data_IF_556249166532
#
_entry.id   IF_556249166532
#
_cell.length_a   1.000
_cell.length_b   1.000
_cell.length_c   1.000
_cell.angle_alpha   90.00
_cell.angle_beta   90.00
_cell.angle_gamma   90.00
#
_symmetry.space_group_name_H-M   'P 1'
#
loop_
_entity.id
_entity.type
_entity.pdbx_description
1 polymer ?
#
# COMPACT_ATOMS: atom_id res chain seq x y z
N UNK A 1 29.21 43.60 87.91
CA UNK A 1 28.05 44.33 87.03
C UNK A 1 28.22 44.57 85.98
N UNK A 2 29.33 44.71 85.38
CA UNK A 2 29.52 44.66 83.54
C UNK A 2 29.60 43.16 82.51
N UNK A 3 30.18 41.64 83.73
CA UNK A 3 29.99 40.52 82.99
C UNK A 3 28.64 40.22 82.50
N UNK A 4 27.73 40.53 83.64
CA UNK A 4 26.34 40.03 83.31
C UNK A 4 25.55 40.73 82.13
N UNK A 5 25.95 42.36 82.03
CA UNK A 5 25.41 42.85 81.11
C UNK A 5 26.06 42.95 79.52
N UNK A 6 27.12 41.97 79.60
CA UNK A 6 27.82 41.37 78.12
C UNK A 6 27.33 40.40 77.61
N UNK A 7 26.96 39.59 79.05
CA UNK A 7 26.12 38.51 78.40
C UNK A 7 24.74 38.43 78.55
N UNK A 8 24.33 39.57 78.86
CA UNK A 8 22.67 39.72 78.14
C UNK A 8 22.35 40.61 76.93
N UNK A 9 23.91 41.17 76.59
CA UNK A 9 23.94 41.95 75.41
C UNK A 9 24.34 40.30 74.06
N UNK A 10 25.14 39.55 74.09
CA UNK A 10 25.17 38.63 73.78
C UNK A 10 23.66 37.85 72.98
N UNK A 11 23.58 37.53 74.26
CA UNK A 11 21.98 36.81 74.14
C UNK A 11 20.99 37.15 73.02
N UNK A 12 20.93 38.72 73.37
CA UNK A 12 19.73 39.31 72.48
C UNK A 12 20.45 39.39 71.02
N UNK A 13 21.45 39.50 70.56
CA UNK A 13 22.32 39.21 69.90
C UNK A 13 22.60 37.85 68.95
N UNK A 14 22.27 37.14 69.71
CA UNK A 14 22.15 35.78 69.38
C UNK A 14 20.50 35.25 69.22
N UNK A 15 19.69 35.92 69.55
CA UNK A 15 18.31 35.31 69.48
C UNK A 15 18.06 36.33 68.13
N UNK A 16 18.31 37.69 67.85
CA UNK A 16 18.61 38.15 66.77
C UNK A 16 18.85 37.25 65.82
N UNK A 17 20.06 36.84 65.69
CA UNK A 17 20.62 36.27 64.33
C UNK A 17 19.97 34.65 64.64
N UNK A 18 19.75 34.44 65.28
CA UNK A 18 18.72 32.68 65.32
C UNK A 18 17.62 33.22 64.64
N UNK A 19 16.59 34.53 64.66
CA UNK A 19 15.01 35.03 64.34
C UNK A 19 15.63 35.18 63.09
N UNK A 20 16.89 35.76 62.85
CA UNK A 20 17.07 36.40 60.99
C UNK A 20 17.16 35.01 60.20
N UNK A 21 18.21 33.88 60.74
CA UNK A 21 18.54 33.10 60.10
C UNK A 21 17.02 31.77 59.83
N UNK A 22 16.10 31.59 61.03
CA UNK A 22 15.00 31.32 60.92
C UNK A 22 14.00 31.50 59.68
N UNK A 23 14.31 33.27 59.22
CA UNK A 23 13.43 34.05 58.67
C UNK A 23 14.01 33.47 57.20
N UNK A 24 15.07 33.65 57.06
CA UNK A 24 15.81 32.99 56.27
C UNK A 24 16.04 31.71 55.38
N UNK A 25 16.15 30.43 56.74
CA UNK A 25 15.68 28.72 56.21
C UNK A 25 14.73 28.90 55.41
N UNK A 26 13.55 30.07 56.07
CA UNK A 26 11.92 29.87 55.69
C UNK A 26 11.62 30.11 54.45
N UNK A 27 12.54 31.32 54.56
CA UNK A 27 12.21 31.81 52.79
C UNK A 27 12.68 31.11 52.07
N UNK A 28 14.30 30.42 52.18
CA UNK A 28 14.70 29.67 51.25
C UNK A 28 13.86 28.41 50.75
N UNK A 29 12.71 27.77 51.69
CA UNK A 29 12.69 26.65 51.58
C UNK A 29 11.19 26.95 50.60
N UNK A 30 10.64 28.67 51.08
CA UNK A 30 9.43 28.80 50.92
C UNK A 30 9.75 29.10 48.86
N UNK A 31 11.00 29.55 48.72
CA UNK A 31 11.63 30.09 47.78
C UNK A 31 11.90 28.67 46.83
N UNK A 32 12.26 27.48 47.22
CA UNK A 32 12.38 25.75 46.49
C UNK A 32 11.22 25.42 46.20
N UNK A 33 10.61 25.48 47.00
CA UNK A 33 8.82 25.21 46.79
C UNK A 33 8.10 25.89 45.51
N UNK A 34 8.58 27.42 45.29
CA UNK A 34 7.78 27.97 44.45
C UNK A 34 8.30 27.76 43.15
N UNK A 35 9.62 27.72 43.06
CA UNK A 35 10.39 27.36 41.94
C UNK A 35 10.50 25.79 41.86
N UNK A 36 10.27 24.84 42.00
CA UNK A 36 9.68 23.59 42.04
C UNK A 36 8.06 23.93 41.45
N UNK A 37 7.44 24.15 41.82
CA UNK A 37 5.76 24.19 41.40
C UNK A 37 5.88 24.49 40.01
N UNK A 38 6.17 25.61 39.85
CA UNK A 38 6.86 26.85 38.98
C UNK A 38 7.10 25.86 37.52
N UNK A 39 8.12 25.05 37.96
CA UNK A 39 8.81 24.34 37.05
C UNK A 39 8.05 23.00 36.21
N UNK A 40 7.66 22.51 37.58
CA UNK A 40 6.90 21.13 36.89
C UNK A 40 5.44 22.24 36.11
N UNK A 41 4.82 23.12 36.72
CA UNK A 41 4.04 23.50 35.94
C UNK A 41 4.17 23.83 34.59
N UNK A 42 5.38 24.47 34.18
CA UNK A 42 5.61 24.97 33.09
C UNK A 42 6.19 23.73 32.23
N UNK A 43 6.61 22.30 32.33
CA UNK A 43 7.08 20.97 31.96
C UNK A 43 5.58 20.46 31.69
N UNK A 44 4.66 20.54 32.53
CA UNK A 44 2.94 20.37 32.26
C UNK A 44 2.51 20.64 30.85
N UNK A 45 2.73 22.03 30.89
CA UNK A 45 2.05 22.96 30.01
C UNK A 45 2.52 23.13 28.88
N UNK A 46 3.97 22.48 29.15
CA UNK A 46 4.43 22.16 27.32
C UNK A 46 4.00 20.72 26.70
N UNK A 47 3.70 19.95 27.72
CA UNK A 47 2.79 18.67 27.08
C UNK A 47 1.64 18.23 26.84
N UNK A 48 0.83 19.62 27.50
CA UNK A 48 -0.42 19.22 27.59
C UNK A 48 -0.27 20.27 26.08
N UNK A 49 0.02 21.62 25.76
CA UNK A 49 0.10 22.69 24.82
C UNK A 49 0.48 21.52 23.61
N UNK A 50 1.28 20.99 23.55
CA UNK A 50 1.80 19.43 22.76
C UNK A 50 0.43 18.81 21.96
N UNK A 51 0.46 17.88 23.05
CA UNK A 51 -1.21 17.43 23.22
C UNK A 51 -2.23 18.04 22.22
N UNK A 52 -2.83 19.20 22.99
CA UNK A 52 -3.70 20.10 22.63
C UNK A 52 -3.44 19.87 21.20
N UNK A 53 -2.06 20.04 20.16
CA UNK A 53 -1.71 20.72 19.21
C UNK A 53 -1.87 19.18 18.13
N UNK A 54 -1.32 18.48 18.43
CA UNK A 54 -1.14 16.72 17.94
C UNK A 54 -2.45 16.48 17.71
N UNK A 55 -3.66 16.51 18.64
CA UNK A 55 -4.79 15.84 18.87
C UNK A 55 -5.95 16.74 18.85
N UNK A 56 -5.99 18.21 18.00
CA UNK A 56 -6.79 18.83 17.61
C UNK A 56 -8.03 18.61 17.10
N UNK A 57 -7.78 17.94 16.20
CA UNK A 57 -9.17 17.31 15.37
C UNK A 57 -9.86 16.75 16.09
N UNK A 58 -9.29 15.64 16.94
CA UNK A 58 -10.08 14.96 18.10
C UNK A 58 -10.58 15.82 19.25
N UNK A 59 -10.12 16.71 19.59
CA UNK A 59 -10.73 17.43 20.27
C UNK A 59 -11.90 18.38 20.26
N UNK A 60 -11.58 19.08 19.31
CA UNK A 60 -12.72 19.55 18.28
C UNK A 60 -13.97 18.70 17.85
N UNK A 61 -13.83 17.64 17.91
CA UNK A 61 -15.06 16.73 18.16
C UNK A 61 -15.87 16.48 19.13
N UNK A 62 -15.06 16.39 20.24
CA UNK A 62 -15.18 16.05 21.54
C UNK A 62 -15.70 16.62 22.70
N UNK A 63 -14.92 18.27 22.49
CA UNK A 63 -15.06 19.33 23.59
C UNK A 63 -16.35 20.29 22.90
N UNK A 64 -16.78 20.76 23.68
CA UNK A 64 -17.92 21.70 23.66
C UNK A 64 -18.26 23.30 24.79
N UNK A 65 -18.73 23.51 24.62
CA UNK A 65 -18.66 25.36 24.91
C UNK A 65 -19.21 24.78 26.39
N UNK A 66 -19.17 23.84 27.13
CA UNK A 66 -19.77 24.11 28.77
C UNK A 66 -19.65 22.89 29.05
N UNK A 67 -18.89 21.72 28.27
CA UNK A 67 -18.16 20.42 28.90
C UNK A 67 -17.26 20.15 28.12
N UNK A 68 -16.04 20.20 29.22
CA UNK A 68 -14.84 20.05 28.16
C UNK A 68 -14.15 18.55 28.56
N UNK A 69 -13.22 18.49 27.49
CA UNK A 69 -12.52 16.97 27.30
C UNK A 69 -11.62 17.23 28.78
N UNK A 70 -10.89 16.25 29.16
CA UNK A 70 -10.35 15.79 30.75
C UNK A 70 -9.15 15.57 30.43
N UNK A 71 -7.88 16.09 30.00
CA UNK A 71 -6.53 15.18 29.78
C UNK A 71 -5.54 15.20 31.35
N UNK A 72 -5.57 14.19 31.57
CA UNK A 72 -4.74 13.85 33.01
C UNK A 72 -3.22 13.50 32.87
N UNK A 73 -2.48 13.92 33.87
CA UNK A 73 -0.88 12.93 33.59
C UNK A 73 -0.76 11.90 32.96
N UNK A 74 -1.73 11.11 33.51
CA UNK A 74 -1.88 9.89 32.79
C UNK A 74 -1.88 9.45 31.65
N UNK A 75 -2.67 10.21 31.15
CA UNK A 75 -2.85 10.42 29.41
C UNK A 75 -1.83 11.13 28.59
N UNK A 76 -1.28 11.79 29.17
CA UNK A 76 -0.03 12.42 28.49
C UNK A 76 1.20 11.16 28.70
N UNK A 77 1.23 10.71 29.59
CA UNK A 77 2.36 9.71 29.89
C UNK A 77 2.27 9.04 28.83
N UNK A 78 1.11 8.01 28.66
CA UNK A 78 0.52 7.51 27.56
C UNK A 78 1.18 7.81 26.13
N UNK A 79 0.69 8.92 26.21
CA UNK A 79 0.74 9.50 24.77
C UNK A 79 2.06 10.21 24.46
N UNK A 80 3.02 9.50 25.24
CA UNK A 80 4.54 9.75 24.89
C UNK A 80 4.73 11.54 25.35
N UNK A 81 4.02 12.38 25.95
CA UNK A 81 4.36 13.59 25.67
C UNK A 81 4.57 14.54 27.30
N UNK A 82 4.60 13.45 28.16
CA UNK A 82 5.31 13.59 29.32
C UNK A 82 6.19 12.23 29.69
N UNK A 83 7.18 12.03 30.40
CA UNK A 83 8.47 10.98 30.79
C UNK A 83 7.70 10.35 31.71
N UNK A 84 7.78 9.29 31.63
CA UNK A 84 7.04 8.04 32.70
C UNK A 84 7.25 8.24 33.66
N UNK A 85 8.41 8.82 34.59
CA UNK A 85 8.13 9.52 35.92
C UNK A 85 8.22 10.97 36.09
N UNK A 86 7.52 11.78 35.46
CA UNK A 86 6.56 12.88 35.84
C UNK A 86 5.49 12.38 37.31
N UNK A 87 5.58 13.26 38.01
CA UNK A 87 4.43 13.27 39.75
C UNK A 87 3.24 13.93 38.66
N UNK A 88 2.19 13.57 39.35
CA UNK A 88 0.96 13.99 38.46
C UNK A 88 0.39 14.89 39.80
N UNK A 89 1.67 15.00 40.85
CA UNK A 89 1.14 16.13 42.17
C UNK A 89 2.11 17.01 42.26
N UNK A 90 2.29 18.07 42.85
CA UNK A 90 3.13 18.83 42.65
C UNK A 90 3.18 19.12 44.23
N UNK A 91 4.38 20.15 44.66
CA UNK A 91 4.50 20.02 46.02
C UNK A 91 3.81 20.44 47.06
N UNK A 92 2.45 20.71 46.75
CA UNK A 92 1.28 21.00 47.65
C UNK A 92 0.41 19.79 47.50
N UNK A 93 0.82 18.35 46.79
CA UNK A 93 -0.23 17.43 46.85
C UNK A 93 -1.38 17.97 45.46
N UNK A 94 -1.06 19.08 44.77
CA UNK A 94 -2.37 19.55 43.99
C UNK A 94 -2.38 18.63 42.78
N UNK A 95 -3.00 17.84 41.92
CA UNK A 95 -2.95 17.05 40.50
C UNK A 95 -3.15 17.96 39.82
N UNK A 96 -2.71 18.29 38.73
CA UNK A 96 -2.18 18.65 37.40
C UNK A 96 -3.51 17.98 36.43
N UNK A 97 -4.69 18.96 36.10
CA UNK A 97 -5.01 18.53 34.88
C UNK A 97 -5.34 19.49 33.78
N UNK A 98 -5.26 18.81 32.30
CA UNK A 98 -5.66 19.97 31.53
C UNK A 98 -7.25 20.19 31.02
N UNK A 99 -7.51 20.68 30.76
CA UNK A 99 -9.24 21.19 30.49
C UNK A 99 -9.26 21.30 29.24
N UNK A 100 -9.80 21.16 28.07
CA UNK A 100 -10.13 21.95 26.97
C UNK A 100 -11.28 21.92 26.41
N UNK A 101 -12.12 23.17 26.59
CA UNK A 101 -13.29 23.73 26.18
C UNK A 101 -13.65 24.02 24.02
N UNK A 102 -14.07 24.16 23.41
CA UNK A 102 -14.53 24.78 22.29
C UNK A 102 -15.99 25.60 22.40
N UNK A 103 -15.63 26.87 22.91
CA UNK A 103 -16.22 28.14 23.16
C UNK A 103 -16.83 28.67 22.33
N UNK A 104 -15.93 28.14 20.51
CA UNK A 104 -16.95 28.70 19.79
C UNK A 104 -16.80 27.75 18.83
N UNK A 105 -17.40 27.52 18.03
CA UNK A 105 -17.32 26.00 16.86
C UNK A 105 -15.75 26.45 16.01
N UNK A 106 -14.57 25.37 16.53
CA UNK A 106 -13.63 25.61 15.53
C UNK A 106 -12.74 25.81 16.43
N UNK A 107 -12.78 26.61 17.65
CA UNK A 107 -12.01 27.62 18.41
C UNK A 107 -11.47 26.88 20.09
N UNK A 108 -10.24 25.90 20.23
CA UNK A 108 -9.73 25.25 21.42
C UNK A 108 -9.57 26.59 22.25
N UNK A 109 -9.96 26.08 23.47
CA UNK A 109 -9.42 27.34 24.56
C UNK A 109 -9.36 25.75 25.83
N UNK A 110 -7.87 25.70 25.90
CA UNK A 110 -7.52 24.87 26.94
C UNK A 110 -6.63 25.47 28.28
N UNK A 111 -7.69 25.05 29.42
CA UNK A 111 -6.83 25.46 30.56
C UNK A 111 -6.26 24.43 31.32
N UNK A 112 -5.26 24.99 31.68
CA UNK A 112 -4.26 23.67 32.76
C UNK A 112 -4.54 23.86 34.43
N UNK A 113 -5.22 23.13 35.29
CA UNK A 113 -5.12 23.90 36.66
C UNK A 113 -4.47 22.37 37.68
N UNK A 114 -4.53 22.91 38.76
CA UNK A 114 -3.60 22.26 39.74
C UNK A 114 -4.76 21.90 40.65
N UNK A 115 -5.44 20.94 40.76
CA UNK A 115 -6.76 19.99 41.70
C UNK A 115 -6.37 19.47 42.59
N UNK A 116 -7.24 19.48 44.07
CA UNK A 116 -7.12 19.06 45.22
C UNK A 116 -6.44 19.44 46.08
N UNK A 117 -5.86 18.43 46.95
CA UNK A 117 -3.99 19.26 47.97
C UNK A 117 -4.35 20.20 48.46
N UNK A 118 -3.49 20.33 49.15
CA UNK A 118 -3.40 21.82 50.13
C UNK A 118 -3.46 23.09 49.25
N UNK A 119 -4.66 24.08 49.53
CA UNK A 119 -4.36 25.62 48.99
C UNK A 119 -3.00 25.92 49.45
N UNK A 120 -2.94 26.35 48.55
CA UNK A 120 -1.55 27.68 48.85
C UNK A 120 -1.87 28.83 49.43
N UNK A 121 -1.91 29.00 51.03
CA UNK A 121 -2.40 29.85 51.35
C UNK A 121 -1.81 31.27 51.59
N UNK A 122 -0.39 31.08 51.36
CA UNK A 122 0.61 32.41 51.15
C UNK A 122 -0.15 33.12 49.53
N UNK A 123 -0.78 34.43 50.07
CA UNK A 123 -1.26 34.72 48.35
C UNK A 123 0.07 35.29 47.97
N UNK A 124 1.21 35.70 47.99
CA UNK A 124 2.48 36.60 47.51
C UNK A 124 2.83 35.17 46.96
N UNK A 125 3.22 33.75 47.56
CA UNK A 125 3.85 32.71 46.74
C UNK A 125 2.81 32.18 45.75
N UNK A 126 1.46 32.30 45.84
CA UNK A 126 0.26 31.89 45.09
C UNK A 126 0.63 32.68 43.66
N UNK A 127 1.33 33.89 43.69
CA UNK A 127 1.19 34.68 42.71
C UNK A 127 2.60 34.65 41.97
N UNK A 128 4.00 34.63 42.89
CA UNK A 128 5.04 33.75 42.74
C UNK A 128 5.41 33.09 41.13
N UNK A 129 4.36 31.90 42.09
CA UNK A 129 4.65 30.30 41.21
C UNK A 129 4.10 30.98 39.69
N UNK A 130 2.93 31.09 39.72
CA UNK A 130 2.39 31.55 38.43
C UNK A 130 2.92 32.69 37.58
N UNK A 131 3.38 33.60 38.46
CA UNK A 131 4.60 34.19 37.25
C UNK A 131 5.59 33.94 37.11
N UNK A 132 6.33 32.78 37.89
CA UNK A 132 7.68 31.90 37.42
C UNK A 132 7.27 31.06 36.53
N UNK A 133 5.98 30.49 36.34
CA UNK A 133 5.45 29.93 34.84
C UNK A 133 5.47 30.58 33.59
N UNK A 134 5.63 31.42 33.94
CA UNK A 134 5.61 32.08 32.42
C UNK A 134 4.32 33.27 32.06
N UNK A 135 3.99 33.35 30.81
CA UNK A 135 3.20 34.21 30.57
C UNK A 135 1.37 33.81 30.38
N UNK A 136 1.73 32.48 30.33
CA UNK A 136 0.72 31.15 30.43
C UNK A 136 -0.11 31.44 31.97
N UNK A 137 0.90 31.36 32.91
CA UNK A 137 1.45 30.87 34.12
C UNK A 137 -0.16 31.65 35.08
N UNK A 138 -0.73 31.73 35.95
CA UNK A 138 -2.09 32.24 36.73
C UNK A 138 -1.98 31.35 37.99
N UNK A 139 -3.59 31.84 38.51
CA UNK A 139 -3.88 31.17 40.10
C UNK A 139 -5.76 31.58 39.81
N UNK A 140 -6.11 31.26 40.89
CA UNK A 140 -7.26 31.08 41.31
C UNK A 140 -7.38 31.54 43.00
N UNK A 141 -7.57 33.13 42.96
CA UNK A 141 -7.18 34.23 43.61
C UNK A 141 -8.40 33.50 45.01
N UNK A 142 -8.10 34.05 46.28
CA UNK A 142 -8.88 34.28 47.43
C UNK A 142 -9.89 35.27 47.30
N UNK A 143 -10.93 35.50 47.75
CA UNK A 143 -12.13 36.66 47.91
C UNK A 143 -11.30 38.07 47.74
N UNK A 144 -11.24 38.89 47.47
CA UNK A 144 -10.69 40.04 47.81
C UNK A 144 -9.15 40.40 48.45
N UNK A 145 -8.36 39.49 47.55
CA UNK A 145 -6.94 39.17 47.14
C UNK A 145 -6.16 40.15 47.16
N UNK A 146 -5.07 40.83 47.67
CA UNK A 146 -4.53 41.71 47.87
C UNK A 146 -5.27 43.51 47.62
N UNK A 147 -6.42 43.15 48.59
CA UNK A 147 -7.06 44.45 48.49
C UNK A 147 -7.91 44.90 47.13
N UNK A 148 -8.08 44.02 46.30
CA UNK A 148 -8.68 44.14 45.08
C UNK A 148 -10.67 43.07 44.93
N UNK A 149 -11.14 44.17 45.17
CA UNK A 149 -12.75 43.63 45.62
C UNK A 149 -13.12 42.42 44.20
N UNK A 150 -12.59 42.87 42.69
CA UNK A 150 -12.79 41.62 41.83
C UNK A 150 -12.35 40.27 41.79
N UNK A 151 -11.22 40.45 42.43
CA UNK A 151 -10.90 38.68 42.48
C UNK A 151 -11.75 37.97 43.41
N UNK A 152 -12.33 36.71 42.37
CA UNK A 152 -13.05 35.74 43.09
C UNK A 152 -12.64 34.36 42.59
N UNK A 153 -13.33 33.41 43.51
CA UNK A 153 -12.91 31.98 43.08
C UNK A 153 -13.39 31.35 41.74
N UNK A 154 -13.88 32.36 41.27
CA UNK A 154 -15.10 31.92 40.01
C UNK A 154 -14.47 32.14 38.84
N UNK A 155 -12.97 32.40 38.95
CA UNK A 155 -12.21 32.99 38.16
C UNK A 155 -11.00 32.88 37.91
N UNK A 156 -10.25 32.39 36.99
CA UNK A 156 -8.63 31.81 37.40
C UNK A 156 -8.38 33.51 36.00
N UNK A 157 -7.16 34.14 36.83
CA UNK A 157 -5.78 34.68 36.65
C UNK A 157 -5.02 34.84 36.47
N UNK A 158 -4.25 35.37 35.18
CA UNK A 158 -2.82 35.41 34.73
C UNK A 158 -2.21 35.86 35.54
N UNK A 159 -0.30 35.97 35.74
CA UNK A 159 -0.35 36.54 36.87
C UNK A 159 0.08 38.17 36.40
N UNK A 160 -0.09 38.79 36.87
CA UNK A 160 -0.06 40.22 37.04
C UNK A 160 -1.78 41.05 36.26
N UNK A 161 -2.63 39.93 36.24
CA UNK A 161 -3.58 40.54 35.33
C UNK A 161 -3.65 40.16 33.88
N UNK A 162 -2.31 39.37 33.22
CA UNK A 162 -2.04 39.05 31.54
C UNK A 162 -3.22 38.30 31.05
N UNK A 163 -4.33 37.66 31.70
CA UNK A 163 -5.25 36.86 31.04
C UNK A 163 -6.66 36.88 32.40
N UNK A 164 -7.49 36.61 31.96
CA UNK A 164 -8.79 36.22 32.89
C UNK A 164 -10.21 34.79 32.24
N UNK A 165 -9.67 34.06 32.87
CA UNK A 165 -11.01 33.54 32.48
C UNK A 165 -12.11 32.87 33.44
N UNK A 166 -13.24 33.08 33.28
CA UNK A 166 -14.31 31.86 34.21
C UNK A 166 -14.57 30.55 34.24
N UNK A 167 -14.49 30.25 35.10
CA UNK A 167 -14.22 28.50 35.93
C UNK A 167 -15.55 27.83 35.46
N UNK A 168 -17.36 28.89 35.21
CA UNK A 168 -18.03 28.03 34.99
C UNK A 168 -18.32 26.41 34.26
N UNK A 169 -17.62 26.37 33.28
CA UNK A 169 -17.63 25.50 32.29
C UNK A 169 -16.63 24.38 32.94
N UNK A 170 -15.23 24.91 33.46
CA UNK A 170 -14.46 24.00 34.44
C UNK A 170 -14.52 23.38 35.42
N UNK A 171 -13.91 22.25 35.91
CA UNK A 171 -13.35 22.00 37.17
C UNK A 171 -12.90 22.51 38.04
N UNK A 172 -13.91 23.85 39.12
CA UNK A 172 -13.25 24.89 39.39
C UNK A 172 -12.75 24.00 40.21
N UNK A 173 -11.23 24.47 40.45
CA UNK A 173 -9.75 24.50 41.35
C UNK A 173 -10.27 24.72 43.12
N UNK A 174 -11.07 26.02 42.88
CA UNK A 174 -11.10 26.63 44.25
C UNK A 174 -10.00 27.49 44.13
N UNK A 175 -10.17 28.32 45.63
CA UNK A 175 -8.56 29.66 45.74
C UNK A 175 -7.89 28.94 46.01
N UNK A 176 -6.47 29.37 46.31
CA UNK A 176 -4.77 28.93 46.22
C UNK A 176 -4.37 27.98 45.05
N UNK A 177 -5.04 27.22 44.14
CA UNK A 177 -4.29 26.51 43.21
C UNK A 177 -4.23 27.36 41.77
N UNK A 178 -3.11 26.93 41.53
CA UNK A 178 -2.90 27.21 39.89
C UNK A 178 -3.52 27.03 38.65
N UNK A 179 -3.00 27.83 37.69
CA UNK A 179 -4.26 27.85 36.72
C UNK A 179 -3.26 28.59 35.20
N UNK A 180 -3.23 27.63 34.51
CA UNK A 180 -2.15 28.38 32.97
C UNK A 180 -3.28 28.34 31.75
N UNK A 181 -3.70 29.29 31.17
CA UNK A 181 -4.23 29.56 30.38
C UNK A 181 -3.55 29.28 28.85
N UNK A 182 -3.37 28.28 28.21
CA UNK A 182 -2.46 27.47 26.96
C UNK A 182 -2.74 28.73 25.86
N UNK A 183 -2.18 29.29 25.07
CA UNK A 183 -2.32 30.20 24.06
C UNK A 183 -2.25 29.09 22.87
N UNK A 184 -3.37 28.80 22.21
CA UNK A 184 -3.50 28.01 21.07
C UNK A 184 -3.73 29.02 19.50
N UNK A 185 -2.60 29.26 18.73
CA UNK A 185 -2.97 29.60 17.30
C UNK A 185 -3.00 28.44 16.18
N UNK A 186 -4.68 28.39 15.95
CA UNK A 186 -4.62 27.18 15.34
C UNK A 186 -3.86 26.82 14.15
N UNK A 187 -3.08 27.56 13.50
CA UNK A 187 -1.80 26.92 12.57
C UNK A 187 -0.76 26.29 13.32
N UNK A 188 -0.47 25.72 14.57
CA UNK A 188 0.72 25.03 14.91
C UNK A 188 0.22 23.65 15.06
N UNK A 189 -0.89 23.17 14.35
CA UNK A 189 -1.48 21.85 14.80
C UNK A 189 -0.68 20.84 13.89
N UNK A 190 0.08 21.36 13.37
CA UNK A 190 0.13 20.59 11.82
C UNK A 190 2.23 20.34 12.11
N UNK A 191 2.41 19.26 13.31
CA UNK A 191 3.85 19.61 13.31
C UNK A 191 4.04 17.65 13.00
N UNK A 192 3.35 16.99 12.03
CA UNK A 192 3.94 16.02 11.63
C UNK A 192 4.64 16.18 9.99
N UNK A 193 5.56 17.11 10.18
CA UNK A 193 6.18 16.97 9.27
C UNK A 193 7.19 15.69 9.05
N UNK A 194 7.81 15.07 7.91
CA UNK A 194 8.36 13.89 7.85
C UNK A 194 9.97 15.01 7.86
N UNK A 195 10.50 14.14 8.97
CA UNK A 195 11.56 14.40 9.51
C UNK A 195 12.57 13.80 8.04
N UNK A 196 13.80 14.91 7.67
CA UNK A 196 14.40 14.51 6.60
C UNK A 196 15.79 14.02 6.43
N UNK A 197 16.19 13.90 8.65
CA UNK A 197 17.56 13.70 8.75
C UNK A 197 17.80 12.34 9.43
N UNK A 198 18.57 11.32 9.30
CA UNK A 198 18.22 10.36 10.22
C UNK A 198 18.72 10.82 11.96
N UNK A 199 17.67 10.51 12.50
CA UNK A 199 17.97 10.36 14.24
C UNK A 199 18.52 8.75 14.65
N UNK A 200 20.22 8.66 14.80
CA UNK A 200 20.30 7.47 15.63
C UNK A 200 19.63 7.06 16.84
N UNK A 201 19.00 5.73 16.60
CA UNK A 201 18.75 4.75 17.60
C UNK A 201 17.06 5.39 18.07
N UNK A 202 16.54 6.13 17.38
CA UNK A 202 14.95 6.66 17.45
C UNK A 202 14.01 5.87 15.75
N UNK A 203 13.90 4.82 15.23
CA UNK A 203 13.46 4.19 14.21
C UNK A 203 12.19 4.98 14.34
N UNK A 204 11.27 5.60 15.21
CA UNK A 204 9.95 6.27 15.46
C UNK A 204 10.00 7.56 14.68
N UNK A 205 11.40 8.20 14.53
CA UNK A 205 11.65 9.69 13.57
C UNK A 205 11.86 9.45 12.59
N UNK A 206 12.18 8.69 11.96
CA UNK A 206 12.21 7.70 10.96
C UNK A 206 11.62 7.48 9.96
N UNK A 207 10.30 7.19 9.94
CA UNK A 207 9.84 6.15 9.43
C UNK A 207 8.36 6.86 9.62
N UNK A 208 7.36 6.85 8.62
CA UNK A 208 6.30 7.34 8.10
C UNK A 208 4.97 6.60 9.08
N UNK A 209 4.40 7.05 9.83
CA UNK A 209 3.02 5.91 10.73
C UNK A 209 1.95 5.91 9.70
N UNK A 210 1.72 6.54 8.32
CA UNK A 210 0.87 6.69 7.94
C UNK A 210 1.34 6.86 6.09
N UNK A 211 0.17 6.38 5.36
CA UNK A 211 0.77 6.60 3.78
C UNK A 211 0.62 8.27 3.41
N UNK A 212 1.67 8.53 2.73
CA UNK A 212 1.97 10.00 2.19
C UNK A 212 1.43 10.01 0.98
N UNK A 213 0.70 10.86 0.78
CA UNK A 213 -0.31 11.22 -0.84
C UNK A 213 0.68 12.76 -0.68
N UNK A 214 1.14 12.50 -2.58
CA UNK A 214 2.16 13.45 -2.75
C UNK A 214 1.13 14.69 -3.60
N UNK A 215 -0.20 14.83 -3.46
CA UNK A 215 -1.08 15.97 -4.44
C UNK A 215 -0.69 15.65 -5.73
N UNK A 216 -0.15 15.03 -6.18
CA UNK A 216 -0.18 15.36 -7.71
C UNK A 216 0.96 15.92 -7.59
N UNK A 217 2.31 15.59 -7.01
CA UNK A 217 3.71 16.12 -6.86
C UNK A 217 5.09 14.99 -6.81
N UNK A 218 5.93 15.26 -7.53
CA UNK A 218 7.02 14.36 -7.60
C UNK A 218 8.06 13.94 -6.79
N UNK A 219 8.22 12.81 -6.89
CA UNK A 219 9.35 12.15 -6.19
C UNK A 219 10.86 11.81 -7.00
N UNK A 220 11.66 12.95 -6.91
CA UNK A 220 12.67 12.61 -7.70
C UNK A 220 13.96 12.56 -7.20
N UNK A 221 14.92 11.89 -7.66
CA UNK A 221 16.10 11.13 -7.36
C UNK A 221 15.96 10.11 -6.10
N UNK A 222 15.05 9.34 -6.14
CA UNK A 222 14.88 8.30 -4.88
C UNK A 222 15.85 7.34 -5.54
N UNK A 223 16.80 7.31 -4.73
CA UNK A 223 17.80 6.29 -4.81
C UNK A 223 17.41 4.39 -5.21
N UNK A 224 16.23 4.14 -3.87
CA UNK A 224 16.12 2.90 -4.31
C UNK A 224 14.45 2.93 -3.77
N UNK A 225 13.35 2.47 -4.50
CA UNK A 225 12.12 2.63 -4.46
C UNK A 225 12.18 0.59 -4.83
N UNK A 226 10.90 0.50 -3.00
CA UNK A 226 10.69 -0.91 -3.24
C UNK A 226 9.17 -1.19 -2.90
N UNK A 227 8.80 -1.64 -3.40
CA UNK A 227 7.02 -2.27 -3.28
C UNK A 227 6.95 -3.52 -2.78
N UNK A 228 5.84 -3.88 -1.86
CA UNK A 228 5.63 -4.83 -1.19
C UNK A 228 4.42 -6.11 -1.95
N UNK A 229 3.29 -4.75 -2.73
CA UNK A 229 2.45 -4.99 -3.39
C UNK A 229 2.36 -4.79 -4.46
N UNK A 230 2.21 -3.33 -5.39
CA UNK A 230 2.24 -3.30 -6.54
C UNK A 230 2.88 -2.16 -6.83
N UNK A 231 3.28 -2.13 -8.11
CA UNK A 231 3.72 -0.72 -8.58
C UNK A 231 2.60 -0.31 -9.41
N UNK A 232 1.59 0.64 -9.64
CA UNK A 232 0.67 0.99 -10.51
C UNK A 232 0.61 1.98 -11.19
N UNK A 233 0.78 2.48 -12.55
CA UNK A 233 0.61 3.84 -13.34
C UNK A 233 -0.32 4.18 -13.77
N UNK A 234 -1.13 5.63 -14.08
CA UNK A 234 -2.34 5.63 -14.28
C UNK A 234 -1.70 6.23 -16.44
N UNK A 235 -0.74 6.41 -16.71
CA UNK A 235 0.24 6.82 -17.73
C UNK A 235 1.78 6.13 -18.04
N UNK A 236 2.07 6.83 -18.85
CA UNK A 236 3.82 5.99 -19.40
C UNK A 236 4.52 5.05 -18.29
N UNK A 237 5.09 4.05 -18.12
CA UNK A 237 6.01 3.76 -17.30
C UNK A 237 7.54 3.16 -18.32
N UNK A 238 8.58 4.78 -18.03
CA UNK A 238 9.64 5.03 -18.67
C UNK A 238 10.78 3.71 -18.05
N UNK A 239 11.44 2.71 -19.02
CA UNK A 239 12.10 1.75 -18.05
C UNK A 239 13.63 2.96 -18.92
N UNK A 240 14.17 3.22 -18.66
CA UNK A 240 15.53 4.14 -19.19
C UNK A 240 16.90 2.89 -19.80
N UNK A 241 17.11 1.93 -18.34
CA UNK A 241 18.29 0.96 -18.73
C UNK A 241 17.90 0.20 -19.65
N UNK A 242 18.78 -0.34 -20.47
CA UNK A 242 18.98 -1.25 -21.31
C UNK A 242 19.72 -2.49 -20.78
N UNK A 243 19.62 -3.82 -21.71
CA UNK A 243 20.38 -4.83 -21.46
C UNK A 243 20.07 -5.37 -22.89
N UNK A 244 21.54 -6.05 -23.68
CA UNK A 244 21.78 -6.44 -24.52
C UNK A 244 21.78 -7.87 -24.50
N UNK A 245 20.54 -8.68 -25.45
CA UNK A 245 20.60 -9.92 -25.26
C UNK A 245 21.47 -11.13 -25.56
N UNK A 246 21.87 -11.42 -24.75
CA UNK A 246 22.61 -12.64 -24.52
C UNK A 246 24.04 -12.20 -23.66
N UNK A 247 24.22 -11.21 -23.19
CA UNK A 247 25.27 -10.55 -22.53
C UNK A 247 25.25 -11.02 -20.82
N UNK A 248 25.85 -10.77 -20.45
CA UNK A 248 26.22 -10.93 -18.58
C UNK A 248 25.09 -10.03 -17.92
N UNK A 249 24.23 -10.45 -16.64
CA UNK A 249 23.78 -9.43 -16.09
C UNK A 249 24.02 -9.74 -14.67
N UNK A 250 23.99 -8.45 -13.73
CA UNK A 250 24.15 -8.34 -12.37
C UNK A 250 23.25 -9.06 -11.50
N UNK A 251 22.02 -8.60 -11.86
CA UNK A 251 20.74 -8.62 -10.61
C UNK A 251 19.25 -9.60 -11.55
N UNK A 252 19.59 -10.72 -11.01
CA UNK A 252 18.68 -11.71 -11.24
C UNK A 252 16.56 -11.03 -11.16
N UNK A 253 16.24 -11.30 -12.10
CA UNK A 253 14.67 -10.86 -12.42
C UNK A 253 14.43 -9.75 -12.70
N UNK A 254 15.57 -8.52 -12.55
CA UNK A 254 15.58 -7.65 -13.66
C UNK A 254 15.13 -7.03 -14.85
N UNK A 255 14.45 -6.41 -15.25
CA UNK A 255 13.87 -6.45 -16.55
C UNK A 255 14.37 -4.94 -16.78
N UNK A 256 14.66 -4.88 -17.99
CA UNK A 256 15.26 -3.63 -19.00
C UNK A 256 14.52 -3.52 -20.82
N UNK A 257 14.60 -2.46 -21.32
CA UNK A 257 14.76 -1.94 -22.64
C UNK A 257 15.45 -3.19 -23.26
N UNK A 258 15.38 -3.89 -24.52
CA UNK A 258 16.60 -4.42 -25.45
C UNK A 258 17.52 -3.29 -25.78
N UNK A 259 18.64 -3.39 -25.87
CA UNK A 259 19.77 -2.60 -27.21
C UNK A 259 19.35 -2.39 -28.31
N UNK A 260 18.61 -3.87 -28.94
CA UNK A 260 18.15 -4.09 -29.84
C UNK A 260 16.26 -3.26 -30.49
N UNK A 261 16.09 -2.35 -29.54
CA UNK A 261 15.04 -1.61 -29.97
C UNK A 261 13.70 -2.26 -29.79
N UNK A 262 13.77 -3.62 -29.73
CA UNK A 262 12.97 -4.93 -29.51
C UNK A 262 12.73 -5.64 -28.47
N UNK A 263 11.47 -4.45 -27.83
CA UNK A 263 10.53 -5.19 -26.25
C UNK A 263 11.80 -5.35 -25.09
N UNK A 264 11.59 -6.29 -24.42
CA UNK A 264 12.26 -6.24 -23.04
C UNK A 264 13.59 -6.93 -23.41
N UNK A 265 13.73 -7.10 -21.97
CA UNK A 265 15.32 -8.43 -21.56
C UNK A 265 14.64 -8.47 -20.23
N UNK A 266 14.94 -9.82 -19.58
CA UNK A 266 14.93 -10.37 -18.30
C UNK A 266 16.21 -10.90 -18.07
N UNK A 267 17.03 -10.68 -16.90
CA UNK A 267 18.52 -10.99 -16.30
C UNK A 267 17.46 -12.49 -15.81
N UNK A 268 18.24 -13.89 -16.21
CA UNK A 268 18.04 -14.98 -15.66
C UNK A 268 19.05 -15.95 -15.81
N UNK A 269 19.66 -16.51 -15.26
CA UNK A 269 20.52 -17.15 -14.99
C UNK A 269 21.96 -16.73 -15.36
N UNK A 270 22.03 -15.41 -14.61
CA UNK A 270 23.42 -14.46 -15.51
C UNK A 270 23.21 -13.47 -16.65
N UNK A 271 22.26 -13.95 -17.43
CA UNK A 271 22.80 -13.67 -19.00
C UNK A 271 21.14 -11.99 -19.40
N UNK A 272 21.17 -11.98 -19.75
CA UNK A 272 20.22 -11.19 -20.45
C UNK A 272 19.56 -11.59 -21.57
N UNK A 273 18.06 -12.40 -21.10
CA UNK A 273 17.39 -13.23 -21.97
C UNK A 273 15.97 -12.15 -22.89
N UNK A 274 16.04 -12.32 -23.86
CA UNK A 274 15.13 -11.17 -24.75
C UNK A 274 13.25 -11.74 -24.29
N UNK A 275 12.59 -11.28 -23.68
CA UNK A 275 11.11 -11.04 -23.49
C UNK A 275 10.25 -10.26 -24.43
N UNK A 276 9.17 -11.43 -25.44
CA UNK A 276 8.57 -10.57 -25.93
C UNK A 276 9.03 -9.82 -27.08
N UNK A 277 9.20 -10.30 -28.22
CA UNK A 277 9.70 -10.25 -29.38
C UNK A 277 9.05 -9.47 -30.12
N UNK A 278 8.26 -8.44 -30.02
CA UNK A 278 7.20 -7.75 -31.22
C UNK A 278 7.73 -6.90 -31.29
N UNK A 279 8.04 -6.94 -32.91
CA UNK A 279 8.58 -6.24 -34.40
C UNK A 279 7.55 -5.18 -34.72
N UNK A 280 7.40 -4.03 -35.00
CA UNK A 280 6.79 -3.65 -35.60
C UNK A 280 7.16 -3.13 -37.16
N UNK A 281 5.98 -3.27 -37.73
CA UNK A 281 6.47 -2.64 -39.08
C UNK A 281 6.90 -3.96 -40.32
N UNK A 282 6.62 -5.31 -39.94
CA UNK A 282 7.36 -6.79 -40.35
C UNK A 282 6.47 -6.66 -41.95
N UNK A 283 6.95 -6.87 -42.95
CA UNK A 283 6.72 -7.82 -44.10
C UNK A 283 7.62 -8.74 -44.38
N UNK A 284 6.95 -9.51 -45.56
CA UNK A 284 7.83 -10.70 -46.35
C UNK A 284 9.37 -10.91 -46.55
N UNK A 285 10.09 -11.19 -46.14
CA UNK A 285 11.16 -11.38 -46.67
C UNK A 285 11.88 -10.52 -46.06
N UNK A 286 11.72 -9.47 -44.93
CA UNK A 286 12.45 -8.52 -43.78
C UNK A 286 13.51 -9.51 -43.28
N UNK A 287 14.55 -8.58 -42.96
CA UNK A 287 15.82 -9.60 -42.37
C UNK A 287 15.44 -9.47 -40.69
N UNK A 288 16.12 -10.51 -40.11
CA UNK A 288 15.81 -10.78 -38.81
C UNK A 288 16.87 -11.06 -38.00
N UNK A 289 17.40 -11.13 -37.31
CA UNK A 289 18.78 -11.45 -36.03
C UNK A 289 18.37 -12.73 -35.78
N UNK A 290 17.30 -13.19 -35.31
CA UNK A 290 16.85 -14.16 -34.29
C UNK A 290 15.91 -15.17 -34.93
N UNK A 291 16.33 -16.32 -35.31
CA UNK A 291 15.77 -17.44 -35.68
C UNK A 291 14.97 -18.05 -35.24
N UNK A 292 13.77 -18.52 -35.68
CA UNK A 292 12.28 -18.67 -34.80
C UNK A 292 11.77 -17.66 -34.10
N UNK A 293 12.45 -16.41 -33.79
CA UNK A 293 11.20 -15.40 -33.53
C UNK A 293 9.86 -15.19 -34.26
N UNK A 294 8.94 -15.00 -33.75
CA UNK A 294 7.37 -15.21 -33.91
C UNK A 294 7.38 -13.49 -33.66
N UNK A 295 6.40 -13.11 -34.56
CA UNK A 295 5.74 -11.83 -34.83
C UNK A 295 4.96 -11.44 -35.70
N UNK A 296 4.11 -10.21 -35.52
CA UNK A 296 3.11 -10.00 -36.13
C UNK A 296 3.17 -8.57 -36.75
N UNK A 297 2.71 -8.42 -38.04
CA UNK A 297 2.54 -7.18 -38.72
C UNK A 297 1.17 -6.18 -38.54
N UNK A 298 1.60 -5.28 -38.89
CA UNK A 298 0.15 -4.32 -38.52
C UNK A 298 -1.08 -4.69 -39.05
N UNK A 299 -1.05 -5.52 -40.39
CA UNK A 299 -2.28 -5.82 -40.66
C UNK A 299 -2.82 -7.52 -40.01
N UNK A 300 -2.09 -7.66 -38.67
CA UNK A 300 -2.48 -8.65 -38.03
C UNK A 300 -2.13 -10.32 -38.73
N UNK A 301 -0.61 -9.91 -39.64
CA UNK A 301 0.12 -11.13 -40.36
C UNK A 301 0.87 -11.76 -39.13
N UNK A 302 0.81 -13.42 -39.07
CA UNK A 302 1.77 -13.48 -38.38
C UNK A 302 3.09 -14.19 -39.32
N UNK A 303 3.98 -13.92 -38.44
CA UNK A 303 5.68 -14.32 -39.50
C UNK A 303 6.61 -15.14 -38.53
N UNK A 304 7.41 -16.04 -38.55
CA UNK A 304 7.85 -16.32 -38.50
C UNK A 304 9.81 -16.18 -38.58
N UNK A 305 10.63 -15.74 -38.22
CA UNK A 305 11.94 -15.54 -38.81
C UNK A 305 12.50 -16.70 -39.01
N UNK A 306 13.19 -17.06 -40.28
CA UNK A 306 13.28 -18.48 -40.83
C UNK A 306 14.38 -18.21 -41.80
N UNK A 307 15.77 -18.84 -42.05
CA UNK A 307 17.08 -18.74 -42.36
C UNK A 307 17.30 -16.67 -42.88
N UNK A 308 17.15 -15.93 -41.36
CA UNK A 308 17.60 -14.67 -41.34
C UNK A 308 16.64 -13.50 -41.97
N UNK A 309 15.23 -14.65 -42.55
CA UNK A 309 14.28 -13.20 -42.95
C UNK A 309 12.71 -13.61 -42.51
N UNK A 310 11.88 -13.19 -42.09
CA UNK A 310 10.86 -13.25 -41.36
C UNK A 310 9.97 -13.55 -42.70
N UNK A 311 9.24 -14.95 -42.50
CA UNK A 311 8.12 -15.75 -43.79
C UNK A 311 7.15 -15.60 -42.89
N UNK A 312 6.03 -14.86 -43.47
CA UNK A 312 4.69 -15.28 -42.89
C UNK A 312 4.26 -16.52 -42.85
N UNK A 313 3.73 -17.39 -41.57
CA UNK A 313 3.14 -18.35 -40.94
C UNK A 313 2.89 -19.73 -42.18
N UNK A 314 1.81 -18.73 -43.05
CA UNK A 314 1.16 -19.36 -44.01
C UNK A 314 2.52 -19.81 -44.73
N UNK A 315 3.75 -19.16 -45.46
CA UNK A 315 4.75 -19.73 -46.42
C UNK A 315 5.73 -20.74 -45.16
N UNK A 316 5.89 -20.28 -44.22
CA UNK A 316 6.97 -21.34 -43.23
C UNK A 316 6.28 -22.59 -43.18
N UNK A 317 5.59 -22.93 -43.18
CA UNK A 317 4.86 -24.32 -42.82
C UNK A 317 4.42 -24.83 -44.09
N UNK A 318 5.61 -25.75 -44.78
CA UNK A 318 5.08 -26.38 -45.97
C UNK A 318 3.59 -26.54 -45.94
N UNK A 319 3.61 -27.41 -47.00
CA UNK A 319 1.65 -28.31 -47.41
C UNK A 319 1.30 -28.94 -46.23
N UNK A 320 0.33 -28.57 -45.47
CA UNK A 320 -0.31 -29.16 -44.42
C UNK A 320 -1.33 -29.95 -45.25
N UNK A 321 -1.29 -31.09 -44.58
CA UNK A 321 -2.22 -32.50 -45.03
C UNK A 321 -3.21 -32.77 -43.49
N UNK A 322 -4.57 -32.04 -43.43
CA UNK A 322 -5.41 -32.95 -42.41
C UNK A 322 -6.13 -33.58 -42.73
N UNK A 323 -6.51 -34.97 -42.12
CA UNK A 323 -6.79 -36.28 -42.38
C UNK A 323 -8.02 -36.61 -41.38
N UNK A 324 -8.41 -37.55 -41.47
CA UNK A 324 -9.36 -38.52 -40.88
C UNK A 324 -9.44 -39.46 -41.69
N UNK A 325 -10.07 -41.06 -40.85
CA UNK A 325 -10.14 -41.85 -41.43
C UNK A 325 -11.45 -42.29 -41.14
N UNK A 326 -12.22 -43.15 -41.89
CA UNK A 326 -13.24 -43.88 -41.54
C UNK A 326 -13.26 -45.24 -42.10
N UNK A 327 -13.20 -46.12 -41.25
CA UNK A 327 -13.50 -47.69 -41.23
C UNK A 327 -14.77 -47.99 -41.99
N UNK A 328 -14.85 -49.23 -42.37
CA UNK A 328 -16.09 -50.39 -42.19
C UNK A 328 -16.49 -49.38 -43.90
N UNK A 329 -15.99 -49.18 -44.63
CA UNK A 329 -17.07 -48.54 -45.55
C UNK A 329 -17.15 -49.02 -46.38
N UNK A 330 -18.25 -49.30 -47.40
CA UNK A 330 -18.63 -50.12 -48.38
C UNK A 330 -19.43 -49.70 -49.70
N UNK A 331 -19.44 -50.14 -50.83
CA UNK A 331 -19.91 -49.76 -51.73
C UNK A 331 -20.94 -48.63 -51.40
N UNK A 332 -21.31 -47.67 -52.35
CA UNK A 332 -22.25 -46.77 -52.38
C UNK A 332 -22.47 -45.66 -50.77
N UNK A 333 -21.62 -45.74 -50.20
CA UNK A 333 -21.80 -44.93 -49.19
C UNK A 333 -21.08 -43.52 -49.42
N UNK A 334 -22.05 -42.72 -49.18
CA UNK A 334 -21.59 -41.33 -49.12
C UNK A 334 -20.68 -40.43 -48.26
N UNK A 335 -20.15 -39.74 -48.49
CA UNK A 335 -19.44 -38.79 -47.33
C UNK A 335 -19.24 -37.48 -47.96
N UNK A 336 -19.60 -36.20 -46.82
CA UNK A 336 -19.66 -34.91 -47.42
C UNK A 336 -17.68 -34.55 -47.43
N UNK A 337 -17.92 -33.85 -48.55
CA UNK A 337 -16.31 -32.80 -48.33
C UNK A 337 -15.59 -32.25 -47.60
N UNK A 338 -14.40 -32.31 -46.55
CA UNK A 338 -14.04 -31.47 -45.67
C UNK A 338 -14.20 -30.46 -46.25
N UNK A 339 -14.76 -29.13 -45.27
CA UNK A 339 -14.85 -27.57 -45.61
C UNK A 339 -12.81 -27.24 -45.76
N UNK A 340 -12.26 -26.56 -46.76
CA UNK A 340 -10.77 -26.64 -46.59
C UNK A 340 -10.86 -25.03 -47.38
N UNK A 341 -10.41 -23.91 -46.23
CA UNK A 341 -11.08 -22.24 -46.62
C UNK A 341 -9.47 -22.45 -46.98
N UNK A 342 -9.21 -21.99 -48.17
CA UNK A 342 -7.82 -21.65 -49.05
C UNK A 342 -7.13 -22.96 -49.06
N UNK A 343 -7.33 -23.80 -49.28
CA UNK A 343 -7.03 -25.60 -49.34
C UNK A 343 -7.84 -26.02 -50.25
N UNK A 344 -7.12 -27.58 -50.53
CA UNK A 344 -8.60 -28.58 -51.70
C UNK A 344 -8.64 -29.81 -50.26
N UNK A 345 -9.91 -30.27 -50.79
CA UNK A 345 -10.35 -31.68 -50.04
C UNK A 345 -9.94 -32.57 -51.15
N UNK A 346 -10.02 -33.64 -50.43
CA UNK A 346 -9.14 -34.76 -50.83
C UNK A 346 -10.12 -36.09 -50.60
N UNK A 347 -9.90 -37.13 -51.35
CA UNK A 347 -10.05 -38.92 -50.32
C UNK A 347 -9.54 -39.68 -51.14
N UNK A 348 -9.32 -40.49 -50.23
CA UNK A 348 -8.48 -41.92 -51.03
C UNK A 348 -9.38 -43.48 -50.11
N UNK A 349 -9.82 -44.28 -50.91
CA UNK A 349 -10.33 -45.25 -51.26
C UNK A 349 -9.62 -46.75 -50.73
N UNK A 350 -9.53 -47.12 -49.65
CA UNK A 350 -7.92 -48.21 -49.19
C UNK A 350 -8.59 -49.67 -48.99
N UNK A 351 -8.68 -50.50 -50.33
CA UNK A 351 -9.61 -52.15 -49.54
C UNK A 351 -8.43 -52.25 -48.03
N UNK A 352 -9.86 -52.85 -47.22
CA UNK A 352 -9.38 -53.95 -46.01
C UNK A 352 -9.20 -55.32 -46.20
N UNK A 353 -9.82 -55.53 -46.96
CA UNK A 353 -10.00 -57.08 -47.70
C UNK A 353 -9.95 -57.32 -48.70
N UNK A 354 -8.71 -58.46 -49.38
CA UNK A 354 -8.42 -59.00 -50.72
C UNK A 354 -9.37 -60.53 -50.44
N UNK A 355 -10.02 -60.64 -51.19
CA UNK A 355 -11.07 -61.87 -51.41
C UNK A 355 -10.26 -62.63 -52.22
N UNK A 356 -9.88 -63.63 -51.76
CA UNK A 356 -9.41 -65.26 -52.43
C UNK A 356 -10.83 -65.69 -53.01
N UNK A 357 -11.22 -66.19 -54.15
CA UNK A 357 -12.50 -67.11 -54.49
C UNK A 357 -12.32 -68.41 -53.96
N UNK A 358 -12.73 -68.38 -53.13
CA UNK A 358 -13.56 -69.76 -52.22
C UNK A 358 -14.64 -70.59 -52.74
N UNK A 359 -16.01 -70.32 -52.83
CA UNK A 359 -17.06 -70.76 -53.03
C UNK A 359 -17.77 -71.06 -54.43
N UNK A 360 -16.78 -70.99 -55.51
CA UNK A 360 -17.55 -71.29 -57.01
C UNK A 360 -18.85 -70.77 -57.83
N UNK A 361 -19.74 -69.78 -56.83
CA UNK A 361 -21.27 -69.38 -57.38
C UNK A 361 -20.82 -68.26 -58.77
N UNK A 362 -19.19 -67.96 -58.59
CA UNK A 362 -19.46 -66.93 -59.83
C UNK A 362 -18.11 -67.74 -60.88
N UNK A 363 -19.23 -68.04 -62.09
CA UNK A 363 -18.45 -68.37 -63.53
C UNK A 363 -18.86 -67.62 -64.67
N UNK A 364 -17.61 -66.99 -65.11
CA UNK A 364 -16.29 -67.28 -64.69
C UNK A 364 -15.91 -66.06 -63.55
N UNK A 365 -14.75 -66.22 -62.58
CA UNK A 365 -14.53 -66.16 -61.27
C UNK A 365 -13.82 -64.76 -61.52
N UNK A 366 -13.92 -64.18 -60.19
CA UNK A 366 -13.66 -62.80 -59.72
C UNK A 366 -11.87 -62.98 -60.51
N UNK A 367 -11.85 -61.84 -61.02
CA UNK A 367 -10.68 -61.49 -61.48
C UNK A 367 -9.89 -59.98 -61.10
N UNK A 368 -10.70 -59.40 -60.04
CA UNK A 368 -10.08 -58.09 -59.89
C UNK A 368 -11.27 -57.44 -58.61
N UNK A 369 -10.65 -56.51 -58.27
CA UNK A 369 -11.56 -55.40 -57.28
C UNK A 369 -11.34 -54.02 -57.52
N UNK A 370 -12.12 -53.05 -57.87
CA UNK A 370 -11.59 -51.67 -58.01
C UNK A 370 -12.75 -50.88 -56.93
N UNK A 371 -11.51 -50.01 -55.92
CA UNK A 371 -11.79 -49.31 -54.76
C UNK A 371 -11.49 -48.16 -55.40
N UNK A 372 -12.43 -47.00 -55.30
CA UNK A 372 -12.55 -45.61 -55.46
C UNK A 372 -12.93 -44.48 -55.14
N UNK A 373 -12.58 -43.63 -55.04
CA UNK A 373 -13.39 -42.21 -54.14
C UNK A 373 -13.99 -41.60 -55.30
N UNK A 374 -15.15 -41.71 -55.40
CA UNK A 374 -15.17 -40.73 -57.06
C UNK A 374 -15.93 -39.09 -56.16
N UNK A 375 -15.86 -37.95 -57.02
CA UNK A 375 -16.24 -37.03 -57.00
C UNK A 375 -17.54 -36.66 -57.42
N UNK A 376 -18.18 -36.48 -56.25
CA UNK A 376 -19.60 -36.36 -56.67
C UNK A 376 -20.45 -34.56 -56.35
N UNK A 377 -19.20 -33.95 -56.61
CA UNK A 377 -19.37 -32.52 -56.02
C UNK A 377 -19.07 -32.51 -54.83
N UNK A 378 -20.54 -32.18 -53.99
CA UNK A 378 -19.97 -32.28 -52.43
C UNK A 378 -19.98 -33.07 -51.67
N UNK A 379 -19.65 -34.17 -52.52
CA UNK A 379 -19.78 -35.71 -51.72
C UNK A 379 -18.59 -36.28 -52.22
N UNK A 380 -17.81 -37.22 -51.42
CA UNK A 380 -17.38 -38.63 -51.97
C UNK A 380 -18.27 -39.59 -51.76
N UNK A 381 -17.98 -40.33 -53.47
CA UNK A 381 -18.68 -41.34 -53.50
C UNK A 381 -18.12 -42.77 -53.20
N UNK A 382 -18.08 -44.12 -52.21
CA UNK A 382 -16.92 -44.96 -52.18
C UNK A 382 -18.01 -45.61 -53.00
N UNK A 383 -16.86 -46.29 -53.99
CA UNK A 383 -17.31 -47.09 -55.12
C UNK A 383 -16.25 -48.27 -54.70
N UNK A 384 -16.82 -49.52 -54.26
CA UNK A 384 -15.95 -50.84 -54.44
C UNK A 384 -16.87 -51.27 -55.30
N UNK A 385 -16.28 -52.36 -56.41
CA UNK A 385 -16.74 -53.48 -57.26
C UNK A 385 -15.58 -54.25 -57.74
N UNK A 386 -16.36 -55.95 -57.85
CA UNK A 386 -15.74 -56.81 -58.18
C UNK A 386 -15.57 -56.95 -59.89
N UNK A 387 -14.83 -57.60 -60.84
CA UNK A 387 -15.30 -58.06 -62.16
C UNK A 387 -14.96 -59.36 -62.31
N UNK A 388 -15.64 -60.07 -62.80
CA UNK A 388 -15.18 -60.82 -63.57
C UNK A 388 -15.09 -60.79 -65.63
N UNK A 389 -14.90 -62.10 -66.10
CA UNK A 389 -14.63 -61.76 -67.34
C UNK A 389 -16.78 -61.83 -67.98
N UNK A 390 -17.37 -61.91 -67.45
CA UNK A 390 -18.87 -61.99 -67.87
C UNK A 390 -19.30 -60.74 -67.64
N UNK A 391 -19.22 -59.89 -65.98
CA UNK A 391 -19.83 -58.81 -65.85
C UNK A 391 -19.20 -58.15 -64.18
N UNK A 392 -19.50 -56.72 -64.28
CA UNK A 392 -19.48 -56.09 -62.75
C UNK A 392 -20.25 -56.24 -61.73
N UNK A 393 -19.84 -56.61 -60.74
CA UNK A 393 -20.55 -56.90 -59.63
C UNK A 393 -20.77 -55.46 -58.38
N UNK A 394 -21.48 -55.08 -58.09
CA UNK A 394 -21.52 -54.45 -56.58
C UNK A 394 -20.44 -55.03 -55.56
N UNK A 395 -20.11 -54.12 -55.01
CA UNK A 395 -19.02 -54.13 -53.96
C UNK A 395 -20.28 -55.00 -52.49
N UNK A 396 -21.63 -54.60 -52.66
CA UNK A 396 -22.64 -55.22 -51.83
C UNK A 396 -23.24 -56.63 -52.13
N UNK A 397 -22.56 -57.19 -53.43
CA UNK A 397 -23.50 -58.18 -54.48
C UNK A 397 -22.72 -59.50 -53.43
N UNK A 398 -23.11 -59.63 -51.75
CA UNK A 398 -22.89 -60.44 -51.41
C UNK A 398 -22.81 -62.04 -51.50
N UNK A 399 -24.09 -62.21 -52.45
CA UNK A 399 -24.56 -63.30 -52.98
C UNK A 399 -23.48 -64.22 -54.21
N UNK A 400 -23.05 -63.02 -55.02
CA UNK A 400 -21.94 -63.47 -56.34
C UNK A 400 -20.85 -63.29 -55.65
N UNK A 401 -20.51 -62.46 -54.53
CA UNK A 401 -18.86 -62.54 -54.16
C UNK A 401 -18.65 -63.46 -52.99
N UNK A 402 -19.14 -63.96 -52.28
CA UNK A 402 -19.18 -64.99 -51.02
C UNK A 402 -18.68 -63.92 -49.89
N UNK A 403 -18.90 -62.32 -49.91
CA UNK A 403 -18.71 -61.24 -48.97
C UNK A 403 -18.92 -60.23 -49.52
N UNK A 404 -18.71 -59.10 -48.58
CA UNK A 404 -19.24 -58.26 -48.96
C UNK A 404 -17.93 -57.45 -49.15
N UNK A 405 -17.39 -56.26 -49.75
CA UNK A 405 -16.56 -55.63 -50.13
C UNK A 405 -16.26 -54.29 -49.44
N UNK A 406 -15.10 -54.35 -48.01
CA UNK A 406 -15.00 -53.37 -47.45
C UNK A 406 -13.56 -52.74 -47.57
N UNK A 407 -13.74 -51.78 -47.53
CA UNK A 407 -12.55 -50.55 -47.02
C UNK A 407 -12.47 -50.32 -45.90
N UNK A 408 -11.47 -49.15 -45.75
CA UNK A 408 -11.04 -47.79 -45.19
C UNK A 408 -11.11 -46.26 -46.15
N UNK A 409 -11.82 -45.64 -46.03
CA UNK A 409 -11.68 -44.00 -46.74
C UNK A 409 -10.80 -42.79 -45.37
N UNK A 410 -9.96 -42.47 -46.56
CA UNK A 410 -9.12 -41.51 -45.96
C UNK A 410 -9.58 -40.23 -46.58
N UNK A 411 -9.93 -38.87 -45.71
CA UNK A 411 -10.31 -37.74 -46.57
C UNK A 411 -9.92 -36.84 -45.79
N UNK A 412 -9.59 -35.35 -46.43
CA UNK A 412 -9.45 -34.39 -45.38
C UNK A 412 -9.09 -33.46 -46.32
N UNK A 413 -8.14 -32.31 -46.14
CA UNK A 413 -7.70 -30.94 -46.40
C UNK A 413 -6.24 -30.64 -46.78
N UNK A 414 -5.43 -30.08 -47.89
CA UNK A 414 -4.46 -29.91 -48.02
C UNK A 414 -4.37 -28.87 -48.13
N UNK A 415 -3.89 -27.97 -47.64
CA UNK A 415 -3.37 -26.42 -47.41
C UNK A 415 -1.82 -26.33 -47.95
#
# INVERSE_FOLDING_TARGET
MEAILGYLVALMLSMLSLAGFATWAKAGVTNVQTAAAASQMLVFDKAALQFVQDESATLVAQATASVPVNVTPAMLINGGYLPAGFSATNVFGQTWLLQVLQPTPNNLQALVTSQGGRPITDTRQLVQIAAQAGAQGGFVPYAGQNGDPTMVATRAYGAYGAWQVPLDNYANPGSGRLASLLAFTGAQANNGYLYRVQVPGHPELNRMQTSIDMAGNDVSNAARVTATTALTSGGDTYLTSTGAPGTACGVETSTRRSTTGTGHVICAGGIWQAVGTAVANIYEGLWCGNNGQIATSATNVGFICKSNRYIALNNALGNMTVTRKIENVTDGMTFSKDNCPGGTAWALYTPKQEMVNITGNVMPPIQGTYFSMNDWGTTWYAQASAISPAAWYSGNDTGALGGRLVGTVTTGCTF
#
